data_IF_350782490767
#
_entry.id   IF_350782490767
#
_cell.length_a   1.000
_cell.length_b   1.000
_cell.length_c   1.000
_cell.angle_alpha   90.00
_cell.angle_beta   90.00
_cell.angle_gamma   90.00
#
_symmetry.space_group_name_H-M   'P 1'
#
loop_
_entity.id
_entity.type
_entity.pdbx_description
1 polymer ?
#
# COMPACT_ATOMS: atom_id res chain seq x y z
N UNK A 1 0.78 -7.30 -19.64
CA UNK A 1 -0.16 -6.49 -19.01
C UNK A 1 -0.11 -5.14 -19.64
N UNK A 2 -2.04 -4.66 -20.02
CA UNK A 2 -1.70 -3.30 -20.46
C UNK A 2 -2.38 -2.47 -19.43
N UNK A 3 -2.78 -0.84 -19.34
CA UNK A 3 -3.15 -0.34 -18.35
C UNK A 3 -5.06 -0.43 -18.47
N UNK A 4 -5.55 -0.18 -17.60
CA UNK A 4 -6.93 -0.01 -17.91
C UNK A 4 -7.30 1.28 -18.35
N UNK A 5 -8.43 1.28 -19.41
CA UNK A 5 -8.95 2.54 -19.59
C UNK A 5 -9.82 3.50 -19.78
N UNK A 6 -10.36 3.06 -18.15
CA UNK A 6 -10.84 3.99 -16.81
C UNK A 6 -9.93 5.09 -16.27
N UNK A 7 -10.40 6.38 -16.93
CA UNK A 7 -9.50 7.45 -15.93
C UNK A 7 -9.25 7.51 -14.78
N UNK A 8 -10.66 7.31 -13.92
CA UNK A 8 -10.60 7.26 -12.41
C UNK A 8 -10.09 6.18 -11.79
N UNK A 9 -10.11 4.94 -12.89
CA UNK A 9 -9.49 3.65 -12.26
C UNK A 9 -7.55 4.05 -12.40
N UNK A 10 -7.27 4.40 -13.25
CA UNK A 10 -6.14 5.14 -13.41
C UNK A 10 -5.58 6.08 -12.38
N UNK A 11 -6.26 7.19 -11.89
CA UNK A 11 -6.04 7.92 -11.16
C UNK A 11 -6.10 7.63 -9.50
N UNK A 12 -6.84 6.41 -9.49
CA UNK A 12 -7.11 5.14 -8.32
C UNK A 12 -5.72 4.68 -8.61
N UNK A 13 -5.16 4.04 -9.58
CA UNK A 13 -3.94 3.39 -9.24
C UNK A 13 -2.94 4.34 -8.95
N UNK A 14 -2.38 5.25 -9.39
CA UNK A 14 -1.46 6.34 -9.17
C UNK A 14 -1.59 7.07 -7.66
N UNK A 15 -2.84 7.36 -7.30
CA UNK A 15 -2.83 7.44 -5.45
C UNK A 15 -2.47 6.09 -4.60
N UNK A 16 -2.90 5.59 -5.04
CA UNK A 16 -2.04 3.95 -4.18
C UNK A 16 -0.74 4.25 -4.20
N UNK A 17 -0.30 4.00 -5.45
CA UNK A 17 0.82 4.42 -5.81
C UNK A 17 1.60 5.52 -4.98
N UNK A 18 1.10 6.35 -4.85
CA UNK A 18 1.97 7.52 -3.79
C UNK A 18 1.72 7.38 -2.51
N UNK A 19 0.46 6.69 -2.31
CA UNK A 19 0.48 6.38 -0.93
C UNK A 19 1.38 5.74 -0.63
N UNK A 20 1.81 4.60 -1.30
CA UNK A 20 2.64 3.39 -0.78
C UNK A 20 3.68 4.06 -0.48
N UNK A 21 4.39 5.28 -1.58
CA UNK A 21 5.78 5.29 -1.27
C UNK A 21 5.71 6.07 -0.24
N UNK A 22 4.70 7.11 0.12
CA UNK A 22 4.44 8.34 1.66
C UNK A 22 4.64 6.88 2.71
N UNK A 23 3.80 5.83 2.73
CA UNK A 23 3.69 4.97 3.81
C UNK A 23 5.35 4.19 3.78
N UNK A 24 5.52 4.09 2.91
CA UNK A 24 7.16 3.51 2.78
C UNK A 24 8.72 4.36 3.78
N UNK A 25 8.19 6.02 3.12
CA UNK A 25 9.11 6.91 3.82
C UNK A 25 8.63 6.83 5.29
N UNK A 26 7.55 7.08 5.66
CA UNK A 26 7.10 7.13 6.91
C UNK A 26 7.96 5.92 7.65
N UNK A 27 7.98 4.52 7.11
CA UNK A 27 8.45 3.29 8.05
C UNK A 27 9.59 3.29 8.09
N UNK A 28 10.45 3.92 7.40
CA UNK A 28 11.71 4.29 7.23
C UNK A 28 11.91 5.32 8.26
N UNK A 29 11.44 6.42 8.31
CA UNK A 29 11.69 7.53 9.20
C UNK A 29 11.59 6.90 11.01
N UNK A 30 10.32 6.07 10.84
CA UNK A 30 9.88 5.54 12.54
C UNK A 30 10.82 4.09 12.63
N UNK A 31 11.53 3.79 12.42
CA UNK A 31 12.42 2.73 12.42
C UNK A 31 14.09 3.47 12.60
N UNK A 32 14.07 4.14 11.87
CA UNK A 32 15.41 5.71 12.10
C UNK A 32 15.65 6.26 13.32
N UNK A 33 14.28 6.52 13.78
CA UNK A 33 14.43 7.22 15.20
C UNK A 33 13.43 6.37 16.17
N UNK A 34 13.48 5.11 16.08
CA UNK A 34 13.05 4.24 16.90
C UNK A 34 13.02 5.28 18.66
N UNK A 35 14.40 4.73 18.61
CA UNK A 35 15.36 4.90 20.26
C UNK A 35 15.45 5.89 20.47
N UNK A 36 14.62 7.03 20.00
CA UNK A 36 14.33 8.44 20.16
C UNK A 36 13.00 8.58 20.93
N UNK A 37 11.79 7.77 21.29
CA UNK A 37 10.85 7.53 21.68
C UNK A 37 11.08 6.63 22.75
N UNK A 38 10.14 7.49 24.19
CA UNK A 38 10.29 7.11 25.11
C UNK A 38 10.21 5.17 24.93
N UNK A 39 8.92 5.21 24.62
CA UNK A 39 8.64 4.25 23.94
C UNK A 39 8.52 3.38 22.99
N UNK A 40 9.82 2.66 22.48
CA UNK A 40 10.27 2.02 21.27
C UNK A 40 9.00 0.97 20.91
N UNK A 41 8.41 0.25 21.18
CA UNK A 41 7.32 -0.52 20.70
C UNK A 41 6.33 0.43 19.75
N UNK A 42 5.94 1.51 20.62
CA UNK A 42 4.95 2.43 19.62
C UNK A 42 5.46 2.77 18.04
N UNK A 43 6.90 3.26 18.63
CA UNK A 43 7.65 3.26 16.81
C UNK A 43 7.47 1.83 15.61
N UNK A 44 7.45 0.43 16.47
CA UNK A 44 7.74 -0.72 15.63
C UNK A 44 5.54 -1.07 15.58
N UNK A 45 5.12 -0.53 16.41
CA UNK A 45 3.54 -0.74 16.21
C UNK A 45 3.43 -0.13 14.65
N UNK A 46 3.75 1.45 14.64
CA UNK A 46 3.19 2.58 14.04
C UNK A 46 3.87 1.86 12.22
N UNK A 47 5.35 1.57 12.90
CA UNK A 47 5.96 0.81 11.40
C UNK A 47 5.30 -0.46 11.03
N UNK A 48 4.60 -1.09 11.32
CA UNK A 48 3.94 -2.58 11.09
C UNK A 48 2.67 -1.82 10.59
N UNK A 49 1.87 -0.72 11.02
CA UNK A 49 0.94 -0.18 10.29
C UNK A 49 1.26 0.66 8.75
N UNK A 50 1.77 1.48 8.64
CA UNK A 50 2.45 2.06 7.56
C UNK A 50 2.92 0.97 6.74
N UNK A 51 3.60 -0.33 7.22
CA UNK A 51 4.10 -1.31 6.28
C UNK A 51 3.07 -2.00 5.67
N UNK A 52 1.72 -1.93 6.23
CA UNK A 52 0.57 -2.90 6.17
C UNK A 52 -0.19 -1.85 4.44
N UNK A 53 0.16 -0.66 5.22
CA UNK A 53 -0.58 0.47 4.12
C UNK A 53 0.32 0.40 3.03
N UNK A 54 1.59 0.47 3.00
CA UNK A 54 2.57 0.22 1.66
C UNK A 54 1.94 -0.62 0.60
N UNK A 55 1.92 -2.09 1.75
CA UNK A 55 1.40 -3.76 0.81
C UNK A 55 -0.25 -3.13 0.08
N UNK A 56 -0.71 -2.59 0.61
CA UNK A 56 -2.02 -2.34 0.17
C UNK A 56 -1.80 -1.22 -1.03
N UNK A 57 -1.43 -0.34 -0.50
CA UNK A 57 -1.38 0.84 -1.47
C UNK A 57 -0.47 -0.10 -2.95
N UNK A 58 0.79 -0.51 -3.10
CA UNK A 58 1.05 -1.73 -4.19
C UNK A 58 -0.20 -2.54 -4.66
N UNK A 59 -0.89 -3.13 -3.78
CA UNK A 59 -1.81 -3.86 -3.87
C UNK A 59 -2.36 -2.95 -5.24
N UNK A 60 -3.44 -2.06 -4.66
CA UNK A 60 -4.35 -1.15 -5.11
C UNK A 60 -3.95 -0.47 -6.71
N UNK A 61 -2.52 -0.34 -6.74
CA UNK A 61 -1.84 0.20 -8.23
C UNK A 61 -2.03 -0.66 -9.01
N UNK A 62 -1.82 -2.72 -8.91
CA UNK A 62 -1.70 -3.23 -9.32
C UNK A 62 -2.87 -3.75 -10.27
N UNK A 63 -4.22 -3.26 -9.14
CA UNK A 63 -5.43 -3.99 -8.92
C UNK A 63 -6.35 -3.14 -9.62
N UNK A 64 -5.82 -1.89 -9.57
CA UNK A 64 -6.64 -0.73 -10.31
C UNK A 64 -5.72 -0.28 -11.63
N UNK A 65 -4.45 -0.42 -11.77
CA UNK A 65 -4.24 -0.02 -12.91
C UNK A 65 -3.92 -0.85 -13.95
N UNK A 66 -3.85 -1.70 -13.81
CA UNK A 66 -3.70 -3.04 -15.52
C UNK A 66 -5.66 -3.86 -15.59
N UNK A 67 -5.71 -3.77 -16.55
CA UNK A 67 -6.39 -5.24 -17.09
C UNK A 67 -5.39 -6.72 -17.11
N UNK A 68 -7.01 -7.34 -16.51
CA UNK A 68 -6.17 -8.34 -15.77
C UNK A 68 -7.53 -9.39 -15.77
N UNK A 69 -6.87 -10.85 -15.70
CA UNK A 69 -8.12 -12.09 -15.56
C UNK A 69 -8.60 -11.73 -13.95
N UNK A 70 -10.01 -12.33 -14.29
CA UNK A 70 -10.71 -12.49 -12.90
C UNK A 70 -10.08 -13.06 -11.67
N UNK A 71 -9.49 -14.13 -12.07
CA UNK A 71 -8.47 -14.79 -11.39
C UNK A 71 -7.41 -14.29 -10.58
N UNK A 72 -6.82 -13.69 -11.09
CA UNK A 72 -5.85 -12.64 -10.96
C UNK A 72 -6.19 -11.86 -9.90
N UNK A 73 -7.32 -10.98 -10.69
CA UNK A 73 -8.07 -9.79 -9.72
C UNK A 73 -8.23 -10.08 -8.11
N UNK A 74 -9.38 -11.59 -8.47
CA UNK A 74 -9.47 -11.88 -7.16
C UNK A 74 -8.84 -12.32 -5.65
N UNK A 75 -7.40 -12.97 -6.50
CA UNK A 75 -5.97 -12.57 -6.17
C UNK A 75 -5.17 -12.06 -5.31
N UNK A 76 -5.52 -11.09 -6.08
CA UNK A 76 -5.31 -9.03 -5.16
C UNK A 76 -6.08 -8.63 -4.69
N UNK A 77 -7.73 -9.32 -4.63
CA UNK A 77 -8.39 -8.00 -3.73
C UNK A 77 -8.75 -9.44 -2.54
N UNK A 78 -8.21 -10.42 -2.16
CA UNK A 78 -8.27 -11.13 -0.98
C UNK A 78 -7.47 -10.93 -0.10
N UNK A 79 -5.97 -10.36 -0.32
CA UNK A 79 -5.33 -9.15 1.09
C UNK A 79 -5.76 -8.08 0.63
N UNK A 80 -6.94 -7.20 0.44
CA UNK A 80 -6.83 -5.96 0.28
C UNK A 80 -8.35 -5.64 1.26
N UNK A 81 -9.34 -7.05 1.06
CA UNK A 81 -10.06 -6.98 2.14
C UNK A 81 -9.59 -7.29 3.37
N UNK A 82 -8.81 -7.87 3.75
CA UNK A 82 -8.30 -7.71 5.32
C UNK A 82 -8.17 -6.76 6.14
N UNK A 83 -8.42 -5.70 5.24
CA UNK A 83 -7.79 -4.67 6.01
C UNK A 83 -9.22 -3.34 5.65
N UNK A 84 -10.22 -4.29 5.30
CA UNK A 84 -11.46 -2.87 4.93
C UNK A 84 -12.95 -3.66 5.67
#
# INVERSE_FOLDING_TARGET
MTFISIETELTTAFTDLILAFMAVAAVIRLLKTRNDYAVAQKANIWAAAFASLAVAGFLGFWAHGFEMSEGFKAMLWHPLYLGL
#
